data_IF_676930728458
#
_entry.id   IF_676930728458
#
_cell.length_a   1.000
_cell.length_b   1.000
_cell.length_c   1.000
_cell.angle_alpha   90.00
_cell.angle_beta   90.00
_cell.angle_gamma   90.00
#
_symmetry.space_group_name_H-M   'P 1'
#
loop_
_entity.id
_entity.type
_entity.pdbx_description
1 polymer ?
#
# COMPACT_ATOMS: atom_id res chain seq x y z
N UNK A 1 -2.61 9.29 -18.08
CA UNK A 1 -1.34 9.13 -17.78
C UNK A 1 -0.61 7.83 -18.16
N UNK A 2 0.27 7.56 -17.77
CA UNK A 2 1.48 6.58 -18.22
C UNK A 2 1.63 6.25 -16.21
N UNK A 3 1.08 4.59 -16.06
CA UNK A 3 1.05 4.61 -14.80
C UNK A 3 1.80 2.90 -14.49
N UNK A 4 2.85 3.04 -13.92
CA UNK A 4 3.77 1.37 -13.56
C UNK A 4 3.58 1.59 -12.57
N UNK A 5 2.72 -0.01 -12.32
CA UNK A 5 2.32 -0.49 -11.31
C UNK A 5 3.04 -1.99 -10.78
N UNK A 6 3.91 -1.91 -9.91
CA UNK A 6 4.81 -3.07 -9.36
C UNK A 6 3.97 -3.75 -8.32
N UNK A 7 4.16 -5.05 -8.25
CA UNK A 7 3.53 -5.83 -7.79
C UNK A 7 2.19 -6.00 -8.20
N UNK A 8 1.98 -5.64 -9.64
CA UNK A 8 0.60 -6.23 -10.17
C UNK A 8 -0.18 -6.73 -10.89
N UNK A 9 0.58 -8.72 -10.62
CA UNK A 9 0.10 -9.67 -10.51
C UNK A 9 -0.64 -9.67 -9.33
N UNK A 10 -0.28 -9.56 -7.95
CA UNK A 10 -0.37 -9.11 -6.78
C UNK A 10 -1.96 -9.52 -6.43
N UNK A 11 -2.14 -8.98 -4.94
CA UNK A 11 -3.79 -9.24 -4.68
C UNK A 11 -3.96 -7.55 -4.89
N UNK A 12 -3.59 -6.33 -4.48
CA UNK A 12 -3.71 -5.16 -4.69
C UNK A 12 -3.75 -4.93 -6.11
N UNK A 13 -2.97 -5.15 -6.52
CA UNK A 13 -2.46 -5.08 -8.64
C UNK A 13 -3.06 -5.42 -9.14
N UNK A 14 -4.37 -6.67 -8.99
CA UNK A 14 -5.12 -7.53 -9.49
C UNK A 14 -6.19 -6.43 -9.50
N UNK A 15 -6.65 -5.93 -8.82
CA UNK A 15 -7.86 -4.91 -8.63
C UNK A 15 -7.44 -3.51 -9.26
N UNK A 16 -6.21 -2.83 -8.75
CA UNK A 16 -6.09 -1.39 -9.60
C UNK A 16 -5.63 -1.77 -10.91
N UNK A 17 -5.11 -3.06 -11.63
CA UNK A 17 -4.58 -2.62 -13.23
C UNK A 17 -5.42 -2.36 -13.62
N UNK A 18 -7.05 -3.62 -14.05
CA UNK A 18 -8.04 -3.27 -14.74
C UNK A 18 -8.57 -1.92 -14.46
N UNK A 19 -9.08 -0.99 -13.01
CA UNK A 19 -9.47 -0.20 -13.41
C UNK A 19 -8.83 0.78 -13.82
N UNK A 20 -7.42 0.72 -13.49
CA UNK A 20 -6.63 2.07 -14.11
C UNK A 20 -6.59 2.02 -15.72
N UNK A 21 -6.61 0.91 -16.22
CA UNK A 21 -7.15 0.64 -17.87
C UNK A 21 -8.19 1.23 -18.48
N UNK A 22 -9.58 0.71 -17.34
CA UNK A 22 -10.80 1.34 -17.53
C UNK A 22 -11.08 2.60 -17.30
N UNK A 23 -10.36 3.44 -16.72
CA UNK A 23 -10.42 4.71 -16.65
C UNK A 23 -9.58 5.51 -17.79
N UNK A 24 -9.26 4.84 -18.48
CA UNK A 24 -8.34 5.36 -20.34
C UNK A 24 -6.71 5.91 -19.81
N UNK A 25 -6.01 4.98 -18.56
CA UNK A 25 -4.37 5.53 -18.17
C UNK A 25 -3.77 4.12 -19.30
N UNK A 26 -2.43 4.62 -19.64
CA UNK A 26 -1.88 3.53 -19.89
C UNK A 26 -0.96 2.74 -18.90
N UNK A 27 -1.29 1.34 -18.76
CA UNK A 27 -0.36 0.74 -17.35
C UNK A 27 0.38 -0.46 -17.54
N UNK A 28 1.73 -0.13 -16.94
CA UNK A 28 3.16 -0.99 -16.98
C UNK A 28 3.00 -1.70 -15.92
N UNK A 29 2.58 -2.92 -16.22
CA UNK A 29 2.94 -3.84 -14.94
C UNK A 29 4.22 -4.63 -14.70
N UNK A 30 4.52 -4.36 -13.50
CA UNK A 30 6.16 -4.77 -13.31
C UNK A 30 6.22 -6.12 -11.84
N UNK A 31 5.81 -7.27 -12.54
CA UNK A 31 6.27 -8.18 -11.73
C UNK A 31 7.16 -9.46 -11.82
N UNK A 32 7.44 -10.41 -11.04
CA UNK A 32 7.80 -11.68 -11.22
C UNK A 32 7.52 -12.75 -12.04
N UNK A 33 6.37 -12.99 -11.45
CA UNK A 33 5.26 -13.51 -11.94
C UNK A 33 4.01 -12.91 -12.86
N UNK A 34 3.42 -13.73 -14.09
CA UNK A 34 2.85 -12.64 -14.99
C UNK A 34 1.26 -12.71 -14.18
N UNK A 35 0.39 -11.59 -14.69
CA UNK A 35 -0.99 -11.51 -14.08
C UNK A 35 -1.60 -12.79 -14.48
N UNK A 36 -2.64 -13.15 -13.78
CA UNK A 36 -3.97 -14.03 -14.43
C UNK A 36 -4.59 -13.72 -15.52
N UNK A 37 -4.91 -12.32 -15.67
CA UNK A 37 -5.28 -11.77 -16.65
C UNK A 37 -4.91 -10.82 -17.35
N UNK A 38 -4.27 -10.64 -18.54
CA UNK A 38 -3.79 -9.15 -19.09
C UNK A 38 -4.68 -7.69 -19.31
N UNK A 39 -5.09 -6.94 -19.14
CA UNK A 39 -6.11 -6.71 -19.10
C UNK A 39 -5.71 -6.00 -20.66
N UNK A 40 -7.07 -5.63 -21.66
CA UNK A 40 -6.51 -4.77 -22.90
C UNK A 40 -5.95 -3.23 -22.62
N UNK A 41 -4.40 -2.90 -23.03
CA UNK A 41 -4.38 -1.97 -22.86
C UNK A 41 -3.28 -1.95 -21.79
N UNK A 42 -3.22 -2.96 -21.49
CA UNK A 42 -1.80 -2.95 -20.56
C UNK A 42 -0.72 -3.67 -21.19
N UNK A 43 0.50 -3.28 -20.56
CA UNK A 43 1.88 -3.93 -21.10
C UNK A 43 2.45 -4.94 -19.88
N UNK A 44 3.15 -5.64 -19.74
CA UNK A 44 3.31 -6.44 -18.82
C UNK A 44 4.89 -6.66 -18.92
N UNK A 45 5.87 -6.13 -17.93
CA UNK A 45 7.06 -7.16 -18.10
C UNK A 45 7.78 -8.02 -16.75
N UNK A 46 8.24 -8.92 -16.74
CA UNK A 46 8.54 -9.72 -16.01
C UNK A 46 10.22 -9.31 -15.79
N UNK A 47 9.76 -8.77 -14.43
CA UNK A 47 11.34 -7.75 -13.92
C UNK A 47 11.32 -8.32 -11.93
N UNK A 48 12.79 -8.79 -11.87
CA UNK A 48 12.85 -8.70 -10.25
C UNK A 48 13.36 -7.44 -9.92
N UNK A 49 12.52 -6.44 -8.91
CA UNK A 49 13.07 -5.36 -8.75
C UNK A 49 14.48 -4.82 -7.67
N UNK A 50 14.85 -6.62 -7.88
CA UNK A 50 16.35 -6.05 -6.44
C UNK A 50 17.24 -5.52 -7.88
N UNK A 51 17.33 -5.95 -9.01
CA UNK A 51 17.71 -4.98 -10.43
C UNK A 51 18.01 -3.76 -10.42
N UNK A 52 18.75 -2.74 -10.17
CA UNK A 52 18.45 -1.45 -9.91
C UNK A 52 18.39 -0.83 -11.11
N UNK A 53 19.09 -1.39 -12.61
CA UNK A 53 19.13 -1.22 -13.90
C UNK A 53 17.76 -1.51 -14.85
N UNK A 54 17.36 -2.91 -14.30
CA UNK A 54 16.15 -3.45 -14.99
C UNK A 54 15.13 -2.75 -14.41
N UNK A 55 14.79 -2.03 -12.88
CA UNK A 55 13.68 -1.28 -12.25
C UNK A 55 13.85 -0.35 -13.18
N UNK A 56 14.84 0.69 -13.07
CA UNK A 56 15.06 2.20 -13.55
C UNK A 56 14.53 1.97 -14.91
N UNK A 57 15.01 0.85 -16.14
CA UNK A 57 14.82 1.17 -17.49
C UNK A 57 13.37 0.89 -17.24
N UNK A 58 12.38 0.04 -16.76
CA UNK A 58 11.10 -0.04 -16.98
C UNK A 58 10.25 0.67 -16.44
N UNK A 59 10.82 1.65 -15.12
CA UNK A 59 9.60 2.64 -14.88
C UNK A 59 10.02 3.96 -15.85
N UNK A 60 10.91 4.12 -16.81
CA UNK A 60 10.71 5.25 -17.80
C UNK A 60 9.43 5.83 -18.48
N UNK A 61 9.43 6.96 -18.47
CA UNK A 61 8.51 7.56 -19.27
C UNK A 61 7.24 7.67 -18.17
N UNK A 62 7.49 7.07 -16.87
CA UNK A 62 6.08 7.00 -15.83
C UNK A 62 5.62 8.20 -15.29
N UNK A 63 4.54 8.67 -15.25
CA UNK A 63 4.01 9.69 -14.51
C UNK A 63 3.70 9.64 -13.20
N UNK A 64 3.33 8.38 -12.92
CA UNK A 64 2.80 7.94 -11.78
C UNK A 64 3.13 6.66 -11.41
N UNK A 65 3.76 6.50 -10.14
CA UNK A 65 4.45 4.89 -9.76
C UNK A 65 3.83 4.44 -8.88
N UNK A 66 2.47 3.13 -8.86
CA UNK A 66 2.28 3.04 -7.60
C UNK A 66 2.98 1.00 -6.96
N UNK A 67 3.67 1.82 -5.92
CA UNK A 67 4.23 0.38 -5.43
C UNK A 67 3.74 -0.66 -4.71
N UNK A 68 3.58 -1.77 -5.12
CA UNK A 68 2.13 -2.23 -4.64
C UNK A 68 3.11 -4.24 -4.39
N UNK A 69 4.57 -3.64 -5.07
CA UNK A 69 5.22 -5.19 -4.73
C UNK A 69 5.84 -5.25 -3.51
N UNK A 70 5.56 -6.29 -2.56
CA UNK A 70 6.49 -7.40 -1.17
C UNK A 70 6.48 -8.77 -1.27
N UNK A 71 8.23 -8.88 -1.77
CA UNK A 71 7.99 -10.43 -1.90
C UNK A 71 8.17 -10.74 -0.92
N UNK A 72 7.56 -10.89 0.55
CA UNK A 72 7.55 -11.47 1.59
C UNK A 72 6.50 -10.43 2.47
N UNK A 73 5.50 -11.11 3.10
CA UNK A 73 4.64 -10.42 4.07
C UNK A 73 4.19 -11.37 5.37
N UNK A 74 5.19 -12.40 5.29
CA UNK A 74 4.50 -13.78 6.89
C UNK A 74 5.85 -12.97 7.66
N UNK A 75 4.65 -13.58 8.80
CA UNK A 75 5.15 -13.02 10.43
C UNK A 75 6.73 -12.82 10.49
N UNK A 76 7.16 -14.67 10.08
CA UNK A 76 8.35 -15.12 10.72
C UNK A 76 9.35 -14.76 9.73
N UNK A 77 9.34 -14.06 8.72
CA UNK A 77 10.48 -13.76 7.86
C UNK A 77 11.90 -13.08 8.66
N UNK A 78 13.46 -13.61 8.54
CA UNK A 78 14.05 -12.42 9.02
C UNK A 78 14.54 -11.45 8.17
N UNK A 79 15.47 -10.63 8.78
CA UNK A 79 15.58 -9.17 8.39
C UNK A 79 16.27 -9.24 7.30
N UNK A 80 17.08 -9.99 6.76
CA UNK A 80 17.66 -9.95 5.87
C UNK A 80 16.99 -10.32 4.59
N UNK A 81 15.48 -11.04 4.62
CA UNK A 81 14.52 -11.73 3.30
C UNK A 81 13.78 -10.06 3.75
N UNK A 82 13.51 -9.69 4.42
CA UNK A 82 12.65 -8.09 4.63
C UNK A 82 13.42 -7.22 3.69
N UNK A 83 14.66 -6.96 4.32
CA UNK A 83 15.87 -5.81 3.41
C UNK A 83 15.62 -6.34 2.03
N UNK A 84 16.23 -7.70 1.07
CA UNK A 84 16.57 -8.00 -0.20
C UNK A 84 14.91 -7.85 -0.60
N UNK A 85 14.01 -8.39 -0.09
CA UNK A 85 12.66 -8.73 -0.68
C UNK A 85 11.54 -7.81 -0.92
N UNK A 86 12.39 -6.56 0.03
CA UNK A 86 10.65 -5.80 0.10
C UNK A 86 11.46 -4.18 0.26
N UNK A 87 12.80 -3.98 1.33
CA UNK A 87 13.15 -2.17 1.12
C UNK A 87 14.06 -2.24 0.14
N UNK A 88 15.18 -3.55 -0.21
CA UNK A 88 15.74 -2.95 -1.42
C UNK A 88 15.17 -2.35 -2.47
N UNK A 89 13.82 -3.37 -3.22
CA UNK A 89 13.16 -3.06 -4.01
C UNK A 89 12.35 -1.35 -3.81
N UNK A 90 11.93 -1.30 -2.95
CA UNK A 90 11.67 -0.03 -2.49
C UNK A 90 12.38 1.34 -2.72
N UNK A 91 13.59 1.18 -1.72
CA UNK A 91 14.78 1.97 -2.71
C UNK A 91 15.05 2.19 -3.91
N UNK A 92 15.11 1.42 -4.98
CA UNK A 92 15.12 1.26 -6.35
C UNK A 92 13.98 2.14 -6.83
N UNK A 93 12.74 1.75 -6.68
CA UNK A 93 11.66 2.89 -7.15
C UNK A 93 11.69 3.84 -6.84
N UNK A 94 12.20 4.18 -5.91
CA UNK A 94 12.32 5.54 -5.36
C UNK A 94 13.49 6.68 -6.01
N UNK A 95 14.67 5.92 -5.99
CA UNK A 95 16.01 5.99 -6.75
C UNK A 95 15.35 6.22 -8.36
N UNK A 96 14.76 5.25 -8.75
CA UNK A 96 14.37 5.52 -10.31
C UNK A 96 13.59 6.40 -10.24
N UNK A 97 12.19 6.44 -9.66
CA UNK A 97 11.12 8.14 -9.57
C UNK A 97 12.20 9.34 -9.38
N UNK A 98 13.47 9.36 -8.41
CA UNK A 98 14.15 10.57 -8.88
C UNK A 98 14.60 10.67 -9.58
N UNK A 99 15.97 9.74 -10.13
CA UNK A 99 16.01 10.35 -11.57
C UNK A 99 15.39 9.99 -12.83
N UNK A 100 14.16 9.94 -13.08
CA UNK A 100 12.91 9.76 -13.97
C UNK A 100 12.11 11.22 -13.56
N UNK A 101 12.13 12.18 -12.57
CA UNK A 101 11.56 12.74 -12.08
C UNK A 101 10.38 12.60 -12.98
N UNK A 102 9.68 11.28 -11.96
CA UNK A 102 8.50 10.64 -11.72
C UNK A 102 7.56 12.06 -11.20
N UNK A 103 6.39 12.31 -11.47
CA UNK A 103 5.49 13.40 -10.98
C UNK A 103 4.98 12.53 -9.26
N UNK A 104 4.94 11.44 -9.35
CA UNK A 104 4.26 10.81 -7.87
C UNK A 104 4.89 9.06 -7.68
N UNK A 105 5.01 8.86 -6.44
CA UNK A 105 4.93 7.81 -5.95
C UNK A 105 3.83 7.20 -5.01
N UNK A 106 2.80 6.23 -5.39
CA UNK A 106 1.90 5.93 -3.86
C UNK A 106 2.63 4.16 -3.88
N UNK A 107 2.88 4.24 -2.45
CA UNK A 107 3.38 3.21 -1.99
C UNK A 107 2.45 2.47 -0.99
N UNK A 108 2.37 0.96 -1.16
CA UNK A 108 1.52 -0.05 -0.34
C UNK A 108 2.39 0.11 0.87
N UNK A 109 2.10 0.59 1.95
CA UNK A 109 2.64 0.27 3.46
C UNK A 109 1.24 -0.25 3.94
N UNK A 110 1.47 -0.80 5.37
CA UNK A 110 0.23 -1.73 6.34
C UNK A 110 -0.05 -0.98 7.79
N UNK A 111 -0.97 -1.53 8.03
CA UNK A 111 -1.20 -1.27 9.15
C UNK A 111 -0.12 -1.69 10.53
N UNK A 112 0.78 -3.43 9.77
CA UNK A 112 1.13 -3.90 10.17
C UNK A 112 2.35 -2.65 11.17
N UNK A 113 2.53 -1.53 10.54
CA UNK A 113 3.21 -0.86 11.28
C UNK A 113 2.93 -0.65 12.48
N UNK A 114 1.93 -0.35 12.98
CA UNK A 114 1.11 -0.17 14.41
C UNK A 114 0.50 -1.66 14.95
N UNK A 115 0.72 -2.44 14.39
CA UNK A 115 0.26 -4.01 15.03
C UNK A 115 0.09 -4.30 16.48
N UNK A 116 0.88 -3.99 17.28
CA UNK A 116 0.72 -4.02 18.56
C UNK A 116 0.01 -3.22 19.22
N UNK A 117 -0.61 -2.18 18.58
CA UNK A 117 -1.32 -1.36 19.75
C UNK A 117 -2.73 -2.04 19.66
N UNK A 118 -2.90 -1.89 21.54
CA UNK A 118 -4.37 -2.48 21.80
C UNK A 118 -5.71 -2.03 20.85
N UNK A 119 -6.37 -3.42 20.75
CA UNK A 119 -7.51 -3.44 20.60
C UNK A 119 -8.34 -1.81 21.23
N UNK A 120 -8.41 -1.74 22.44
CA UNK A 120 -9.39 -1.03 23.11
C UNK A 120 -8.34 0.39 23.31
N UNK A 121 -7.41 0.74 21.74
CA UNK A 121 -6.58 1.76 21.95
C UNK A 121 -7.16 2.26 20.26
N UNK A 122 -7.83 3.44 20.06
CA UNK A 122 -8.00 4.19 19.20
C UNK A 122 -6.61 5.45 18.84
N UNK A 123 -6.19 4.86 17.35
CA UNK A 123 -5.24 5.51 16.97
C UNK A 123 -5.95 7.17 16.36
N UNK A 124 -5.71 8.36 16.99
CA UNK A 124 -5.75 9.57 16.23
C UNK A 124 -5.19 10.61 15.31
N UNK A 125 -3.82 10.17 15.39
CA UNK A 125 -2.95 10.86 14.61
C UNK A 125 -1.85 9.54 13.73
N UNK A 126 -1.52 10.25 12.58
CA UNK A 126 -0.53 9.49 11.99
C UNK A 126 1.33 9.59 12.72
N UNK A 127 1.02 10.78 13.10
CA UNK A 127 2.52 11.36 14.16
C UNK A 127 2.60 10.15 15.91
N UNK A 128 1.09 9.27 15.83
CA UNK A 128 1.51 8.55 16.68
C UNK A 128 2.82 6.93 16.60
N UNK A 129 3.46 6.93 17.47
CA UNK A 129 4.87 6.58 17.01
C UNK A 129 4.54 4.87 16.96
N UNK A 130 5.63 4.39 15.87
CA UNK A 130 4.80 2.99 15.09
C UNK A 130 5.54 1.86 16.30
N UNK A 131 4.41 0.90 16.25
CA UNK A 131 4.66 -0.10 16.77
C UNK A 131 4.48 -1.41 16.35
N UNK A 132 5.16 -1.90 15.52
CA UNK A 132 5.27 -3.05 14.54
C UNK A 132 5.23 -4.47 15.09
N UNK A 133 4.43 -5.01 14.37
CA UNK A 133 4.02 -6.39 14.63
C UNK A 133 4.91 -7.63 14.52
N UNK A 134 5.70 -7.50 13.50
CA UNK A 134 6.34 -8.43 12.88
C UNK A 134 7.84 -7.44 12.16
N UNK A 135 8.29 -8.16 11.31
CA UNK A 135 10.16 -7.72 10.83
C UNK A 135 9.48 -6.96 9.71
N UNK A 136 7.94 -7.80 8.78
CA UNK A 136 7.13 -7.04 7.99
C UNK A 136 6.79 -5.92 8.33
N UNK A 137 6.13 -5.76 9.66
CA UNK A 137 6.01 -3.62 9.53
C UNK A 137 6.92 -3.26 10.19
N UNK A 138 7.94 -3.59 10.49
CA UNK A 138 9.55 -2.73 10.79
C UNK A 138 9.82 -2.57 9.40
N UNK A 139 9.79 -3.10 8.57
CA UNK A 139 10.19 -3.40 6.83
C UNK A 139 9.03 -1.97 6.28
N UNK A 140 7.73 -1.96 6.44
CA UNK A 140 7.07 -1.03 6.01
C UNK A 140 7.41 0.09 6.81
N UNK A 141 7.44 0.64 7.90
CA UNK A 141 8.05 1.88 8.71
C UNK A 141 9.47 2.35 8.20
N UNK A 142 10.25 1.50 7.29
CA UNK A 142 11.65 1.70 6.79
C UNK A 142 10.86 2.22 5.62
N UNK A 143 10.52 1.59 4.85
CA UNK A 143 10.09 2.35 3.34
C UNK A 143 9.17 3.38 3.60
N UNK A 144 8.72 3.75 4.42
CA UNK A 144 7.74 4.86 4.89
C UNK A 144 8.86 6.11 5.23
N UNK A 145 9.97 5.68 6.14
CA UNK A 145 11.24 6.86 6.47
C UNK A 145 11.34 6.99 5.31
N UNK A 146 12.08 6.25 4.49
CA UNK A 146 12.87 6.29 2.88
C UNK A 146 11.77 7.42 2.01
N UNK A 147 10.62 7.16 2.28
CA UNK A 147 9.85 8.37 1.26
C UNK A 147 9.36 9.41 1.68
N UNK A 148 9.48 9.79 3.16
CA UNK A 148 9.72 11.11 4.09
C UNK A 148 10.69 11.57 3.38
N UNK A 149 12.02 10.96 3.32
CA UNK A 149 13.30 11.34 3.00
C UNK A 149 13.32 11.98 1.30
N UNK A 150 13.06 11.31 1.00
CA UNK A 150 12.86 11.15 -1.00
C UNK A 150 11.97 12.51 -0.92
N UNK A 151 10.59 12.62 -0.56
CA UNK A 151 9.80 13.96 -0.27
C UNK A 151 10.32 14.87 -0.10
N UNK A 152 11.18 14.79 0.91
CA UNK A 152 11.87 16.35 1.38
C UNK A 152 12.39 16.93 0.90
N UNK A 153 13.86 16.06 1.04
CA UNK A 153 15.34 16.10 0.15
C UNK A 153 15.63 15.78 -1.56
N UNK A 154 14.24 15.43 -1.88
CA UNK A 154 14.09 14.97 -3.62
C UNK A 154 13.15 15.70 -4.56
N UNK A 155 12.30 16.09 -3.32
CA UNK A 155 10.97 16.64 -3.84
C UNK A 155 9.78 16.29 -4.71
N UNK A 156 10.14 14.41 -4.30
CA UNK A 156 9.04 13.92 -4.77
C UNK A 156 7.69 13.95 -4.39
N UNK A 157 6.82 13.92 -4.45
CA UNK A 157 5.07 13.68 -4.15
C UNK A 157 4.84 12.59 -3.65
N UNK A 158 4.59 12.14 -2.70
CA UNK A 158 5.08 10.62 -2.40
C UNK A 158 3.60 10.44 -1.06
N UNK A 159 2.61 9.77 -1.55
CA UNK A 159 1.71 8.93 -1.22
C UNK A 159 1.82 7.78 -0.26
N UNK A 160 1.63 7.47 1.00
CA UNK A 160 1.65 6.16 1.61
C UNK A 160 0.74 5.63 2.68
N UNK A 161 0.21 4.43 1.76
CA UNK A 161 -1.29 3.78 2.30
C UNK A 161 -0.84 2.96 3.57
N UNK A 162 -1.27 3.14 4.49
CA UNK A 162 -1.09 1.93 5.89
C UNK A 162 -2.77 1.02 5.38
N UNK A 163 -2.03 0.26 4.66
CA UNK A 163 -3.50 -0.86 3.95
C UNK A 163 -3.85 -1.64 5.48
N UNK A 164 -4.99 -1.71 5.77
CA UNK A 164 -5.88 -2.64 6.90
C UNK A 164 -5.51 -4.25 6.16
N UNK A 165 -7.23 -4.42 5.90
CA UNK A 165 -7.27 -5.48 5.72
C UNK A 165 -7.73 -6.00 4.18
N UNK A 166 -7.32 -5.68 2.96
CA UNK A 166 -7.95 -5.63 1.35
C UNK A 166 -8.16 -7.54 1.62
N UNK A 167 -9.98 -7.22 1.33
CA UNK A 167 -10.14 -9.10 0.91
C UNK A 167 -11.66 -8.38 0.34
N UNK A 168 -12.19 -9.38 -0.25
CA UNK A 168 -13.46 -9.30 -1.08
C UNK A 168 -13.90 -9.60 -0.51
N UNK A 169 -14.51 -10.01 1.22
CA UNK A 169 -15.17 -10.16 2.04
C UNK A 169 -14.67 -9.90 3.27
N UNK A 170 -15.04 -9.49 4.34
CA UNK A 170 -14.26 -9.53 5.35
C UNK A 170 -14.81 -10.77 6.41
N UNK A 171 -14.30 -11.73 6.61
CA UNK A 171 -14.69 -12.98 7.62
C UNK A 171 -14.07 -12.83 8.88
N UNK A 172 -13.02 -12.05 9.49
CA UNK A 172 -12.52 -12.37 10.95
C UNK A 172 -13.28 -11.30 11.80
N UNK A 173 -12.93 -11.30 12.77
CA UNK A 173 -13.39 -10.34 13.69
C UNK A 173 -12.95 -8.56 13.49
N UNK A 174 -11.37 -8.69 13.65
CA UNK A 174 -10.46 -7.90 13.40
C UNK A 174 -10.95 -6.84 12.02
N UNK A 175 -11.55 -7.47 10.95
CA UNK A 175 -12.14 -6.61 9.83
C UNK A 175 -13.05 -5.78 9.71
N UNK A 176 -13.75 -5.80 11.08
CA UNK A 176 -15.27 -4.92 11.46
C UNK A 176 -14.39 -3.84 11.76
N UNK A 177 -13.39 -3.07 11.44
CA UNK A 177 -12.25 -1.98 12.03
C UNK A 177 -11.27 -2.03 10.66
N UNK A 178 -10.56 -3.04 10.00
CA UNK A 178 -9.67 -3.07 9.64
C UNK A 178 -9.87 -3.66 7.98
N UNK A 179 -11.30 -3.73 7.86
CA UNK A 179 -11.82 -3.75 6.09
C UNK A 179 -10.94 -3.01 5.35
N UNK A 180 -10.70 -3.55 4.26
CA UNK A 180 -10.93 -2.54 2.63
C UNK A 180 -11.04 -3.18 1.90
N UNK A 181 -12.45 -2.88 1.08
CA UNK A 181 -13.03 -3.42 0.06
C UNK A 181 -12.04 -3.47 -1.28
N UNK A 182 -12.25 -4.33 -2.14
CA UNK A 182 -11.39 -3.76 -3.44
C UNK A 182 -11.99 -2.51 -4.38
N UNK A 183 -13.27 -2.14 -4.25
CA UNK A 183 -13.95 -0.77 -4.70
C UNK A 183 -13.15 0.55 -4.28
N UNK A 184 -13.39 0.31 -2.67
CA UNK A 184 -12.93 1.53 -2.05
C UNK A 184 -11.20 1.57 -2.20
N UNK A 185 -10.48 0.11 -2.30
CA UNK A 185 -8.92 0.40 -2.53
C UNK A 185 -8.56 1.00 -3.92
N UNK A 186 -9.74 1.08 -4.94
CA UNK A 186 -9.41 1.36 -6.25
C UNK A 186 -9.35 2.95 -5.75
N UNK A 187 -10.80 3.49 -5.73
CA UNK A 187 -11.32 4.68 -5.07
C UNK A 187 -9.69 5.36 -4.66
N UNK A 188 -9.35 4.79 -3.45
CA UNK A 188 -8.38 5.59 -2.44
C UNK A 188 -7.36 5.64 -3.44
N UNK A 189 -6.46 4.39 -3.72
CA UNK A 189 -5.08 4.24 -4.91
C UNK A 189 -5.29 5.57 -6.20
N UNK A 190 -6.25 5.85 -6.48
CA UNK A 190 -6.87 6.61 -7.63
C UNK A 190 -6.76 7.65 -7.07
N UNK A 191 -7.45 8.07 -6.06
CA UNK A 191 -7.29 9.63 -5.17
C UNK A 191 -5.74 10.04 -4.90
N UNK A 192 -5.40 9.15 -4.13
CA UNK A 192 -3.87 9.22 -4.11
C UNK A 192 -2.60 9.34 -5.24
N UNK A 193 -2.97 8.96 -6.26
CA UNK A 193 -2.29 9.07 -7.36
C UNK A 193 -2.25 10.13 -8.24
N UNK A 194 -3.63 10.87 -7.99
CA UNK A 194 -4.34 11.76 -9.50
C UNK A 194 -5.04 13.09 -8.83
N UNK A 195 -5.22 13.41 -7.14
CA UNK A 195 -5.34 14.18 -6.57
C UNK A 195 -4.06 15.14 -5.88
N UNK A 196 -4.48 16.09 -5.71
CA UNK A 196 -3.12 17.16 -4.96
C UNK A 196 -3.18 16.76 -3.65
N UNK A 197 -1.58 16.34 -3.37
CA UNK A 197 -1.62 15.57 -1.94
C UNK A 197 -1.48 17.28 -1.16
N UNK A 198 -1.38 16.91 0.25
CA UNK A 198 -1.94 18.16 1.36
C UNK A 198 -0.71 18.43 1.55
N UNK A 199 0.46 17.78 1.99
CA UNK A 199 1.92 17.51 2.23
C UNK A 199 2.56 16.43 0.52
N UNK A 200 4.41 17.10 0.57
CA UNK A 200 4.71 16.37 -0.30
C UNK A 200 5.21 14.79 0.36
N UNK A 201 5.36 14.53 1.57
CA UNK A 201 5.24 13.01 1.83
C UNK A 201 3.61 13.05 2.50
N UNK A 202 2.65 12.24 2.29
CA UNK A 202 1.15 12.03 3.04
C UNK A 202 0.84 10.73 3.04
N UNK A 203 1.15 10.25 4.41
CA UNK A 203 0.85 8.85 5.11
C UNK A 203 -0.78 8.91 5.55
N UNK A 204 -1.13 7.98 5.05
CA UNK A 204 -2.29 7.30 5.44
C UNK A 204 -3.19 6.17 6.00
N UNK A 205 -4.12 6.13 6.38
CA UNK A 205 -4.65 4.96 6.40
C UNK A 205 -5.91 4.48 5.65
N UNK A 206 -5.64 3.05 5.03
CA UNK A 206 -6.75 2.41 4.31
C UNK A 206 -7.38 1.78 4.72
N UNK A 207 -8.95 2.28 4.88
CA UNK A 207 -10.03 1.32 5.16
C UNK A 207 -11.06 1.73 4.49
N UNK A 208 -12.02 0.68 4.58
CA UNK A 208 -13.79 1.25 3.73
C UNK A 208 -14.17 2.07 5.45
N UNK A 209 -15.66 2.36 5.43
CA UNK A 209 -16.05 3.24 6.43
C UNK A 209 -16.78 2.11 7.27
N UNK A 210 -15.85 1.93 7.87
CA UNK A 210 -16.06 0.81 9.06
C UNK A 210 -16.60 0.99 10.43
N UNK A 211 -17.45 0.22 11.02
CA UNK A 211 -17.25 1.02 12.47
C UNK A 211 -17.29 -0.70 13.43
N UNK A 212 -16.06 -0.81 14.56
CA UNK A 212 -15.84 0.46 15.45
C UNK A 212 -14.42 0.76 14.58
N UNK A 213 -14.13 2.04 14.21
CA UNK A 213 -12.74 2.87 13.80
C UNK A 213 -11.96 2.59 14.86
N UNK A 214 -10.39 2.35 14.32
CA UNK A 214 -9.32 2.25 15.00
C UNK A 214 -8.40 3.53 14.71
N UNK A 215 -8.53 3.43 13.47
CA UNK A 215 -7.29 4.78 13.04
C UNK A 215 -8.32 6.01 12.32
N UNK A 216 -7.22 6.63 12.60
CA UNK A 216 -8.28 8.18 12.05
C UNK A 216 -8.42 8.23 10.39
N UNK A 217 -9.25 9.07 9.82
CA UNK A 217 -9.66 9.64 8.17
C UNK A 217 -8.91 10.27 7.66
N UNK A 218 -7.73 10.44 8.00
CA UNK A 218 -6.90 11.47 8.00
C UNK A 218 -6.51 11.53 6.41
N UNK A 219 -6.43 13.00 5.69
CA UNK A 219 -6.36 13.51 4.62
C UNK A 219 -7.94 12.98 3.37
N UNK A 220 -8.74 11.35 4.23
CA UNK A 220 -10.00 11.48 2.96
C UNK A 220 -10.42 12.69 2.13
N UNK A 221 -10.88 13.65 3.18
CA UNK A 221 -11.23 14.79 2.53
C UNK A 221 -10.05 15.97 1.68
N UNK A 222 -8.79 15.81 2.03
CA UNK A 222 -7.96 16.38 1.36
C UNK A 222 -7.89 15.92 -0.30
N UNK A 223 -7.74 14.49 -0.09
CA UNK A 223 -7.91 13.38 -1.55
C UNK A 223 -9.56 13.20 -2.32
N UNK A 224 -10.68 13.71 -1.83
CA UNK A 224 -11.78 13.55 -1.74
C UNK A 224 -11.93 12.11 -2.01
N UNK A 225 -11.21 11.08 -1.57
CA UNK A 225 -11.64 9.90 -0.84
C UNK A 225 -13.07 10.18 -0.18
N UNK A 226 -14.14 8.76 -0.18
CA UNK A 226 -15.27 8.38 0.24
C UNK A 226 -15.12 7.37 -0.06
N UNK A 227 -15.15 6.43 0.89
CA UNK A 227 -15.37 4.82 1.02
C UNK A 227 -16.87 4.44 0.96
N UNK A 228 -17.56 3.98 -0.09
CA UNK A 228 -18.86 3.37 0.18
C UNK A 228 -19.07 1.85 0.71
N UNK A 229 -18.18 1.35 1.08
CA UNK A 229 -17.91 -0.14 1.92
C UNK A 229 -18.15 0.02 3.34
N UNK A 230 -18.81 -0.77 4.06
CA UNK A 230 -18.44 -0.49 5.66
C UNK A 230 -18.43 -2.47 5.90
N UNK A 231 -17.70 -2.75 6.54
CA UNK A 231 -18.06 -4.18 6.97
C UNK A 231 -19.07 -4.24 7.95
N UNK A 232 -19.70 -3.75 8.83
CA UNK A 232 -21.04 -3.45 9.25
C UNK A 232 -22.01 -4.25 8.61
N UNK A 233 -21.99 -3.99 6.91
CA UNK A 233 -23.03 -5.12 6.51
C UNK A 233 -22.91 -6.55 6.29
N UNK A 234 -21.55 -7.05 6.87
CA UNK A 234 -21.45 -8.72 6.85
C UNK A 234 -21.37 -8.95 8.31
N UNK A 235 -21.87 -10.19 8.47
CA UNK A 235 -21.76 -10.68 9.73
C UNK A 235 -20.84 -11.64 9.63
N UNK A 236 -19.75 -10.71 10.67
CA UNK A 236 -18.60 -11.02 11.61
C UNK A 236 -18.39 -11.61 12.75
N UNK A 237 -17.36 -12.53 13.26
CA UNK A 237 -17.37 -12.92 14.91
C UNK A 237 -17.10 -11.92 15.72
N UNK A 238 -17.24 -12.19 17.29
CA UNK A 238 -17.00 -11.05 17.98
C UNK A 238 -15.36 -10.90 18.00
N UNK A 239 -14.91 -9.92 18.44
CA UNK A 239 -13.65 -9.91 18.48
C UNK A 239 -13.00 -10.55 19.86
N UNK A 240 -11.86 -10.91 19.15
CA UNK A 240 -11.02 -11.97 20.37
C UNK A 240 -9.47 -11.16 20.18
N UNK A 241 -9.34 -11.05 19.18
CA UNK A 241 -7.72 -9.90 18.82
C UNK A 241 -7.43 -9.06 20.49
N UNK A 242 -6.40 -9.04 20.92
CA UNK A 242 -5.83 -8.05 21.77
C UNK A 242 -4.79 -6.76 21.29
N UNK A 243 -4.49 -7.13 19.76
CA UNK A 243 -3.65 -6.22 18.91
C UNK A 243 -4.57 -6.02 17.55
N UNK A 244 -4.18 -4.81 17.34
CA UNK A 244 -4.58 -4.02 15.62
C UNK A 244 -4.30 -5.54 14.64
N UNK A 245 -2.80 -5.50 14.41
CA UNK A 245 -1.89 -6.64 13.92
C UNK A 245 -2.70 -8.26 13.81
N UNK A 246 -3.55 -8.41 14.97
CA UNK A 246 -4.05 -9.56 14.67
C UNK A 246 -3.31 -10.52 15.25
N UNK A 247 -3.02 -11.89 14.31
CA UNK A 247 -2.66 -12.81 14.49
C UNK A 247 -1.39 -12.75 14.37
N UNK A 248 -0.85 -11.50 13.81
CA UNK A 248 0.49 -11.46 13.37
C UNK A 248 1.55 -11.04 14.85
N UNK A 249 0.34 -10.69 15.52
CA UNK A 249 1.12 -10.55 16.69
C UNK A 249 1.96 -11.63 17.69
N UNK A 250 1.31 -12.79 17.17
CA UNK A 250 1.83 -14.03 17.66
C UNK A 250 3.23 -14.97 17.41
N UNK A 251 3.88 -15.16 18.29
CA UNK A 251 5.27 -15.88 17.92
C UNK A 251 4.66 -17.23 18.34
N UNK A 252 4.56 -18.28 16.69
CA UNK A 252 4.50 -19.34 17.07
C UNK A 252 5.71 -20.71 17.26
#
# INVERSE_FOLDING_TARGET
>A
MNITLTGGSGTLGSHLTPAFAAAGHTVTILDKHPPHTLPTGCDYHNIDLRDPDATRNATHHTDVIIHAAAGITHTDAPLPDIYEHNLLPTYHVLEAARKHRTSRVVLASSHHTIGFTPTNQTITSTDTAPNPDSIYGVGKITDEALASLYAHKHHLDIAAIRIGSLRTTPTEARHAATWLSPPDAITLFTAAATQPLPHPFTLLYGTSDNTPQWWPHNHWTDLNYHPHDSATRHPLPPLTDHWHGGPYTEIE
#
